data_IF_327182845724
#
_entry.id   IF_327182845724
#
_cell.length_a   1.000
_cell.length_b   1.000
_cell.length_c   1.000
_cell.angle_alpha   90.00
_cell.angle_beta   90.00
_cell.angle_gamma   90.00
#
_symmetry.space_group_name_H-M   'P 1'
#
loop_
_entity.id
_entity.type
_entity.pdbx_description
1 polymer ?
#
# COMPACT_ATOMS: atom_id res chain seq x y z
N UNK A 1 -1.41 11.87 -16.87
CA UNK A 1 -1.62 12.36 -15.99
C UNK A 1 -1.17 10.64 -14.91
N UNK A 2 -0.04 10.12 -15.13
CA UNK A 2 0.82 9.40 -14.59
C UNK A 2 0.07 8.51 -13.63
N UNK A 3 -0.78 8.93 -12.80
CA UNK A 3 -0.92 8.64 -11.85
C UNK A 3 -2.50 8.44 -11.12
N UNK A 4 -3.47 9.07 -12.29
CA UNK A 4 -5.13 8.96 -12.58
C UNK A 4 -4.84 7.50 -13.63
N UNK A 5 -4.25 7.33 -14.41
CA UNK A 5 -4.68 5.79 -15.48
C UNK A 5 -4.13 4.39 -14.78
N UNK A 6 -3.41 4.27 -13.96
CA UNK A 6 -3.15 3.32 -13.16
C UNK A 6 -4.48 2.81 -11.89
N UNK A 7 -5.81 3.41 -11.82
CA UNK A 7 -6.21 2.98 -11.22
C UNK A 7 -7.50 2.43 -12.73
N UNK A 8 -6.96 2.55 -14.21
CA UNK A 8 -7.60 1.90 -14.61
C UNK A 8 -7.55 0.21 -14.86
N UNK A 9 -7.90 -0.51 -14.55
CA UNK A 9 -8.50 -1.48 -14.57
C UNK A 9 -9.74 -1.70 -14.16
N UNK A 10 -10.82 -2.06 -15.05
CA UNK A 10 -12.09 -1.60 -15.62
C UNK A 10 -12.58 -0.38 -15.67
N UNK A 11 -12.38 0.52 -16.48
CA UNK A 11 -13.29 1.45 -17.22
C UNK A 11 -13.28 1.14 -18.35
N UNK A 12 -13.97 0.75 -19.51
CA UNK A 12 -14.04 0.62 -20.37
C UNK A 12 -14.68 1.71 -21.18
N UNK A 13 -13.90 2.77 -21.20
CA UNK A 13 -14.30 4.32 -21.69
C UNK A 13 -14.95 5.10 -20.91
N UNK A 14 -14.85 6.64 -21.15
CA UNK A 14 -15.18 7.86 -20.21
C UNK A 14 -16.23 8.00 -20.33
N UNK A 15 -16.97 8.18 -18.70
CA UNK A 15 -18.17 8.08 -18.52
C UNK A 15 -18.71 10.00 -19.03
N UNK A 16 -19.88 9.94 -19.52
CA UNK A 16 -20.37 11.64 -19.71
C UNK A 16 -20.49 12.43 -18.33
N UNK A 17 -20.09 13.63 -19.18
CA UNK A 17 -19.61 14.69 -17.90
C UNK A 17 -20.49 14.86 -16.97
N UNK A 18 -21.63 14.63 -17.24
CA UNK A 18 -23.16 14.81 -16.30
C UNK A 18 -23.42 13.27 -15.60
N UNK A 19 -22.95 12.74 -15.13
CA UNK A 19 -22.55 11.02 -14.96
C UNK A 19 -23.25 11.48 -13.10
N UNK A 20 -24.17 11.14 -12.77
CA UNK A 20 -24.37 11.22 -11.02
C UNK A 20 -24.01 10.34 -10.45
N UNK A 21 -23.61 10.58 -9.15
CA UNK A 21 -23.53 9.51 -8.05
C UNK A 21 -24.80 8.35 -8.03
N UNK A 22 -25.99 8.91 -8.36
CA UNK A 22 -26.93 8.21 -8.72
C UNK A 22 -26.93 6.97 -9.51
N UNK A 23 -26.67 7.61 -11.04
CA UNK A 23 -26.20 7.24 -12.10
C UNK A 23 -25.59 5.70 -11.88
N UNK A 24 -24.26 6.22 -11.23
CA UNK A 24 -23.50 4.77 -11.08
C UNK A 24 -23.97 3.59 -10.57
N UNK A 25 -24.28 3.85 -9.49
CA UNK A 25 -25.51 2.99 -8.17
C UNK A 25 -26.14 2.36 -9.10
N UNK A 26 -27.03 2.95 -10.01
CA UNK A 26 -28.07 2.37 -10.95
C UNK A 26 -27.47 1.12 -11.64
N UNK A 27 -25.88 1.38 -12.11
CA UNK A 27 -25.50 0.89 -13.45
C UNK A 27 -25.11 -0.90 -12.86
N UNK A 28 -25.22 -1.04 -11.37
CA UNK A 28 -24.37 -1.86 -10.92
C UNK A 28 -23.88 -3.41 -11.05
N UNK A 29 -24.96 -3.60 -12.55
CA UNK A 29 -24.43 -5.52 -12.67
C UNK A 29 -24.04 -5.70 -14.15
N UNK A 30 -23.84 -4.68 -14.73
CA UNK A 30 -23.24 -4.77 -16.88
C UNK A 30 -22.57 -3.39 -17.37
N UNK A 31 -22.33 -2.69 -16.19
CA UNK A 31 -21.49 -1.43 -17.04
C UNK A 31 -20.02 -1.62 -17.11
N UNK A 32 -19.26 -2.77 -16.25
CA UNK A 32 -17.90 -2.44 -16.03
C UNK A 32 -17.35 -1.58 -15.22
N UNK A 33 -18.17 -0.57 -14.41
CA UNK A 33 -18.20 0.47 -13.58
C UNK A 33 -18.14 0.27 -12.09
N UNK A 34 -16.58 0.56 -11.57
CA UNK A 34 -16.42 -0.14 -10.40
C UNK A 34 -17.22 1.14 -9.39
N UNK A 35 -17.95 1.03 -8.79
CA UNK A 35 -18.56 2.51 -7.85
C UNK A 35 -17.39 3.13 -6.80
N UNK A 36 -16.87 1.85 -5.95
CA UNK A 36 -15.67 2.92 -5.24
C UNK A 36 -14.91 3.35 -5.67
N UNK A 37 -14.10 2.89 -7.02
CA UNK A 37 -12.86 3.63 -7.73
C UNK A 37 -13.85 4.78 -8.45
N UNK A 38 -15.06 4.74 -8.83
CA UNK A 38 -15.54 6.05 -9.19
C UNK A 38 -15.84 7.26 -8.18
N UNK A 39 -16.23 6.86 -6.80
CA UNK A 39 -16.32 7.75 -5.90
C UNK A 39 -14.87 8.01 -5.23
N UNK A 40 -13.90 7.40 -5.32
CA UNK A 40 -12.50 7.39 -4.84
C UNK A 40 -12.11 8.76 -6.35
N UNK A 41 -12.21 8.50 -7.23
CA UNK A 41 -11.57 9.79 -8.10
C UNK A 41 -12.43 11.13 -8.01
N UNK A 42 -13.74 11.23 -8.06
CA UNK A 42 -14.56 11.95 -7.71
C UNK A 42 -14.34 13.23 -6.29
N UNK A 43 -13.53 12.02 -5.71
CA UNK A 43 -13.44 11.97 -4.53
C UNK A 43 -11.82 13.30 -4.13
N UNK A 44 -10.92 12.63 -4.84
CA UNK A 44 -9.58 13.28 -5.54
C UNK A 44 -9.79 14.47 -5.90
N UNK A 45 -10.52 14.75 -7.19
CA UNK A 45 -10.90 15.57 -7.53
C UNK A 45 -10.49 16.84 -7.25
N UNK A 46 -12.50 16.67 -5.97
CA UNK A 46 -12.60 17.66 -5.40
C UNK A 46 -11.48 18.70 -4.15
N UNK A 47 -11.21 17.04 -3.66
CA UNK A 47 -9.55 17.25 -2.56
C UNK A 47 -8.42 18.18 -3.30
N UNK A 48 -8.70 18.12 -4.43
CA UNK A 48 -7.36 18.76 -5.25
C UNK A 48 -7.88 20.24 -5.69
N UNK A 49 -8.54 20.30 -6.03
CA UNK A 49 -9.73 21.38 -6.94
C UNK A 49 -9.57 22.06 -5.45
N UNK A 50 -10.26 22.15 -4.70
CA UNK A 50 -10.19 22.70 -3.18
C UNK A 50 -9.07 23.57 -2.59
N UNK A 51 -7.60 22.66 -2.62
CA UNK A 51 -6.22 22.49 -1.85
C UNK A 51 -6.13 23.71 -2.63
N UNK A 52 -6.09 23.24 -3.90
CA UNK A 52 -5.35 24.41 -5.40
C UNK A 52 -5.77 25.95 -5.21
N UNK A 53 -7.45 25.87 -4.78
CA UNK A 53 -7.61 27.23 -4.92
C UNK A 53 -7.46 27.75 -3.48
N UNK A 54 -7.69 27.00 -2.21
CA UNK A 54 -7.19 27.71 -1.17
C UNK A 54 -5.41 28.39 -1.03
N UNK A 55 -4.56 27.30 -1.96
CA UNK A 55 -3.60 28.08 -2.26
C UNK A 55 -3.45 28.96 -2.67
N UNK A 56 -3.78 29.24 -4.14
CA UNK A 56 -3.43 30.19 -4.59
C UNK A 56 -4.67 31.62 -4.23
N UNK A 57 -5.50 31.60 -3.46
CA UNK A 57 -6.01 32.45 -2.28
C UNK A 57 -5.17 32.55 -1.72
N UNK A 58 -4.33 31.81 -0.98
CA UNK A 58 -3.26 32.23 0.20
C UNK A 58 -3.90 32.23 1.55
N UNK A 59 -5.19 31.49 1.45
CA UNK A 59 -5.81 30.65 2.49
C UNK A 59 -5.32 29.94 3.24
N UNK A 60 -4.84 29.65 4.42
CA UNK A 60 -4.63 28.55 5.10
C UNK A 60 -4.64 27.59 5.71
N UNK A 61 -4.34 26.43 5.43
CA UNK A 61 -4.93 24.99 5.51
C UNK A 61 -4.27 24.09 5.60
N UNK A 62 -4.68 22.91 6.41
CA UNK A 62 -3.46 21.99 6.36
C UNK A 62 -3.78 20.73 4.86
N UNK A 63 -2.31 20.92 4.20
CA UNK A 63 -2.00 19.70 3.56
C UNK A 63 -2.00 18.87 3.76
N UNK A 64 -1.84 17.65 3.13
CA UNK A 64 -1.80 16.63 2.95
C UNK A 64 -1.01 16.10 1.49
N UNK A 65 0.14 15.39 2.28
CA UNK A 65 1.36 15.53 1.44
C UNK A 65 2.31 14.26 1.68
N UNK A 66 3.23 13.94 0.91
CA UNK A 66 4.35 13.15 0.97
C UNK A 66 5.54 13.18 -0.17
N UNK A 67 6.55 13.32 0.80
CA UNK A 67 7.79 13.71 -0.32
C UNK A 67 8.52 12.92 -0.94
N UNK A 68 9.52 12.85 -1.94
CA UNK A 68 10.23 12.11 -1.99
C UNK A 68 11.26 11.73 -0.94
N UNK A 69 11.08 10.31 -0.86
CA UNK A 69 11.96 9.54 -0.26
C UNK A 69 13.48 9.10 -1.14
N UNK A 70 14.58 10.09 -0.67
CA UNK A 70 15.67 10.56 -1.41
C UNK A 70 16.66 9.62 -0.75
N UNK A 71 16.59 8.72 -0.23
CA UNK A 71 18.02 8.14 0.66
C UNK A 71 18.45 7.44 -0.70
N UNK A 72 19.97 6.80 -0.78
CA UNK A 72 20.71 6.27 -1.20
C UNK A 72 20.64 4.76 -1.35
N UNK A 73 19.91 4.23 0.33
CA UNK A 73 19.27 3.18 0.23
C UNK A 73 18.25 2.70 -0.10
N UNK A 74 17.18 3.79 0.10
CA UNK A 74 16.11 3.28 -0.38
C UNK A 74 15.64 3.17 -2.03
N UNK A 75 16.60 4.05 -2.85
CA UNK A 75 17.26 3.85 -4.02
C UNK A 75 17.16 2.54 -4.37
N UNK A 76 18.26 2.27 -3.86
CA UNK A 76 19.08 0.77 -3.86
C UNK A 76 18.32 -0.31 -3.97
N UNK A 77 17.27 -0.12 -2.84
CA UNK A 77 16.20 -1.55 -2.37
C UNK A 77 15.40 -1.15 -3.38
N UNK A 78 15.17 -0.24 -4.45
CA UNK A 78 13.70 -0.17 -5.31
C UNK A 78 14.62 -0.40 -6.41
N UNK A 79 15.62 -0.37 -6.80
CA UNK A 79 16.61 -1.03 -8.04
C UNK A 79 16.53 -2.20 -7.86
N UNK A 80 17.11 -3.37 -6.92
CA UNK A 80 17.18 -4.50 -6.72
C UNK A 80 15.82 -5.17 -7.07
N UNK A 81 14.82 -4.50 -6.95
CA UNK A 81 13.11 -4.94 -7.05
C UNK A 81 12.76 -4.48 -8.14
N UNK A 82 13.22 -3.72 -9.15
CA UNK A 82 12.85 -3.29 -10.15
C UNK A 82 13.54 -4.23 -11.29
N UNK A 83 15.18 -4.63 -10.92
CA UNK A 83 15.61 -5.25 -11.68
C UNK A 83 14.98 -7.08 -11.52
N UNK A 84 14.41 -7.19 -10.51
CA UNK A 84 13.73 -8.53 -10.36
C UNK A 84 12.66 -8.80 -11.37
N UNK A 85 12.40 -7.73 -11.80
CA UNK A 85 11.28 -7.49 -12.67
C UNK A 85 11.82 -7.33 -14.20
N UNK A 86 13.00 -7.57 -14.55
CA UNK A 86 13.43 -6.84 -15.68
C UNK A 86 13.97 -5.43 -15.96
N UNK A 87 13.60 -4.64 -15.26
CA UNK A 87 13.86 -3.36 -14.99
C UNK A 87 14.81 -2.75 -14.91
N UNK A 88 15.36 -1.85 -15.15
CA UNK A 88 17.06 -1.07 -14.85
C UNK A 88 16.37 0.41 -14.88
N UNK A 89 16.76 1.18 -13.61
CA UNK A 89 17.14 2.97 -12.98
C UNK A 89 18.52 2.86 -13.26
N UNK A 90 18.73 4.51 -12.92
CA UNK A 90 20.27 4.65 -12.78
C UNK A 90 20.84 4.14 -11.53
N UNK A 91 22.34 4.24 -11.59
CA UNK A 91 22.90 3.72 -10.27
C UNK A 91 22.51 4.28 -8.91
N UNK A 92 22.60 5.99 -9.36
CA UNK A 92 23.06 6.98 -8.16
C UNK A 92 21.84 7.81 -8.14
N UNK A 93 20.65 7.18 -8.50
CA UNK A 93 19.32 8.03 -8.15
C UNK A 93 19.26 9.63 -8.82
N UNK A 94 20.52 10.17 -8.22
CA UNK A 94 20.73 11.75 -8.76
C UNK A 94 19.85 11.95 -10.34
N UNK A 95 20.06 10.89 -11.21
CA UNK A 95 19.36 11.22 -12.41
C UNK A 95 18.22 10.70 -12.57
N UNK A 96 17.37 10.22 -11.75
CA UNK A 96 16.38 9.24 -11.93
C UNK A 96 14.95 10.89 -12.06
N UNK A 97 15.19 11.66 -13.00
CA UNK A 97 13.76 11.91 -13.29
C UNK A 97 12.61 11.45 -13.60
N UNK A 98 11.60 13.21 -13.50
CA UNK A 98 10.55 12.36 -14.32
C UNK A 98 10.14 12.08 -15.16
N UNK A 99 10.96 12.05 -15.98
CA UNK A 99 11.11 11.33 -17.88
C UNK A 99 11.67 9.82 -17.70
N UNK A 100 12.60 9.87 -17.11
CA UNK A 100 12.93 8.14 -16.29
C UNK A 100 12.29 7.62 -15.88
N UNK A 101 11.45 8.48 -15.16
CA UNK A 101 9.82 7.43 -14.26
C UNK A 101 8.79 7.16 -14.81
N UNK A 102 8.55 7.94 -15.98
CA UNK A 102 7.67 7.95 -16.96
C UNK A 102 8.11 7.11 -17.99
N UNK A 103 8.87 6.85 -18.61
CA UNK A 103 9.37 5.59 -19.52
C UNK A 103 9.42 4.44 -19.07
N UNK A 104 9.81 4.31 -17.25
CA UNK A 104 9.91 2.99 -16.93
C UNK A 104 8.38 2.13 -16.80
N UNK A 105 7.31 3.37 -16.78
CA UNK A 105 6.12 3.55 -16.16
C UNK A 105 4.97 2.78 -17.88
N UNK A 106 5.92 3.65 -18.74
CA UNK A 106 5.39 2.64 -20.23
C UNK A 106 5.45 1.51 -20.42
N UNK A 107 6.97 1.55 -20.00
CA UNK A 107 7.38 0.23 -20.12
C UNK A 107 6.73 -0.91 -19.63
N UNK A 108 6.15 -0.35 -18.33
CA UNK A 108 5.57 -1.83 -17.75
C UNK A 108 4.53 -1.50 -17.55
N UNK A 109 3.79 -0.92 -18.20
CA UNK A 109 2.26 -0.80 -19.28
C UNK A 109 2.12 -1.68 -19.91
N UNK A 110 3.08 -1.58 -21.26
CA UNK A 110 3.52 -2.32 -22.35
C UNK A 110 3.53 -4.07 -21.79
N UNK A 111 4.11 -4.15 -20.30
CA UNK A 111 4.20 -5.05 -20.14
C UNK A 111 3.67 -6.01 -19.43
N UNK A 112 2.43 -5.22 -18.87
CA UNK A 112 1.47 -5.65 -18.15
C UNK A 112 1.84 -6.07 -16.05
N UNK A 113 3.18 -5.17 -16.39
CA UNK A 113 3.88 -4.94 -14.27
C UNK A 113 3.73 -3.94 -14.03
N UNK A 114 2.70 -2.80 -14.65
CA UNK A 114 2.37 -1.37 -14.14
C UNK A 114 2.23 -1.16 -12.27
N UNK A 115 1.07 -2.46 -12.02
CA UNK A 115 0.95 -2.29 -10.93
C UNK A 115 2.41 -2.78 -9.84
N UNK A 116 3.09 -3.85 -10.49
CA UNK A 116 4.14 -4.24 -9.64
C UNK A 116 5.04 -3.35 -9.11
N UNK A 117 5.11 -2.30 -10.88
CA UNK A 117 6.92 -1.73 -11.11
C UNK A 117 6.10 -0.07 -9.81
N UNK A 118 4.68 0.22 -10.10
CA UNK A 118 3.99 1.33 -8.79
C UNK A 118 4.33 0.96 -7.94
N UNK A 119 4.21 -0.24 -7.63
CA UNK A 119 3.86 -0.33 -6.09
C UNK A 119 5.33 -0.54 -5.36
N UNK A 120 6.66 -0.95 -5.96
CA UNK A 120 8.09 -0.94 -5.62
C UNK A 120 8.30 0.72 -5.48
N UNK A 121 8.00 1.29 -6.39
CA UNK A 121 8.10 2.51 -6.77
C UNK A 121 7.66 3.56 -5.64
N UNK A 122 6.90 3.35 -5.22
CA UNK A 122 5.56 4.13 -4.05
C UNK A 122 6.25 3.96 -2.84
N UNK A 123 6.42 2.04 -2.45
CA UNK A 123 6.97 1.78 -0.85
C UNK A 123 8.27 1.97 -0.76
N UNK A 124 9.52 2.52 -1.97
CA UNK A 124 10.82 2.66 -1.57
C UNK A 124 10.98 4.07 -2.06
N UNK A 125 10.27 5.03 -2.91
CA UNK A 125 10.87 6.35 -2.99
C UNK A 125 9.96 7.57 -2.72
N UNK A 126 8.83 6.85 -2.14
CA UNK A 126 7.58 8.13 -1.64
C UNK A 126 7.84 7.59 -0.27
N UNK A 127 8.31 8.86 0.76
CA UNK A 127 7.65 9.05 2.14
C UNK A 127 6.10 8.94 2.12
N UNK A 128 5.73 8.74 3.90
CA UNK A 128 4.74 8.23 4.59
C UNK A 128 3.92 9.72 4.08
N UNK A 129 2.69 9.76 3.35
CA UNK A 129 1.80 10.51 3.61
C UNK A 129 1.71 11.45 5.39
N UNK A 130 1.78 12.73 5.21
CA UNK A 130 1.82 13.70 6.37
C UNK A 130 0.62 14.89 6.35
N UNK A 131 0.11 15.26 7.52
CA UNK A 131 -0.61 16.22 7.18
C UNK A 131 0.67 17.32 7.36
N UNK A 132 0.81 18.37 7.18
CA UNK A 132 1.69 19.59 7.16
C UNK A 132 0.89 21.06 6.84
N UNK A 133 1.47 21.92 7.17
CA UNK A 133 1.63 23.69 7.10
C UNK A 133 1.95 24.62 6.11
N UNK A 134 3.53 23.13 5.33
CA UNK A 134 3.82 23.69 4.13
C UNK A 134 3.36 22.48 2.46
N UNK A 135 3.42 23.28 1.75
CA UNK A 135 3.24 22.57 0.54
C UNK A 135 4.30 22.05 0.01
N UNK A 136 4.16 20.48 -0.10
CA UNK A 136 5.34 20.14 -0.57
C UNK A 136 5.23 18.72 -1.96
N UNK A 137 3.81 19.12 -2.55
CA UNK A 137 3.40 17.89 -3.15
C UNK A 137 3.34 16.86 -2.66
N UNK A 138 1.82 15.97 -3.52
CA UNK A 138 1.66 14.90 -3.46
C UNK A 138 1.84 13.99 -4.48
N UNK A 139 2.95 13.35 -4.19
CA UNK A 139 4.07 12.51 -5.04
C UNK A 139 3.40 11.15 -5.91
N UNK A 140 2.32 10.67 -4.71
CA UNK A 140 1.92 9.50 -4.50
C UNK A 140 0.57 9.65 -5.78
N UNK A 141 0.26 10.88 -5.74
CA UNK A 141 -1.12 11.45 -6.88
C UNK A 141 -0.40 12.19 -8.03
N UNK A 142 0.90 12.53 -7.74
CA UNK A 142 1.40 13.05 -8.76
C UNK A 142 0.51 14.49 -8.53
N UNK A 143 0.51 15.70 -7.80
CA UNK A 143 -0.32 16.14 -7.75
C UNK A 143 0.04 17.22 -7.42
N UNK A 144 0.34 19.12 -7.18
CA UNK A 144 1.53 19.58 -6.82
C UNK A 144 0.96 20.43 -5.55
N UNK A 145 -0.65 20.16 -5.54
CA UNK A 145 -0.97 20.72 -4.47
C UNK A 145 -2.36 19.90 -4.13
N UNK A 146 -2.70 18.97 -2.11
CA UNK A 146 -3.57 18.42 -2.04
C UNK A 146 -3.90 18.59 -1.09
N UNK A 147 -5.30 18.49 -0.36
CA UNK A 147 -5.57 18.69 0.84
C UNK A 147 -7.00 17.50 0.91
N UNK A 148 -7.25 17.27 2.67
CA UNK A 148 -8.36 16.39 2.47
C UNK A 148 -9.78 17.81 3.03
N UNK A 149 -11.03 16.86 2.45
CA UNK A 149 -12.01 17.33 2.54
C UNK A 149 -13.16 17.09 3.17
N UNK A 150 -13.10 15.29 2.50
CA UNK A 150 -14.35 15.30 1.56
C UNK A 150 -14.96 14.33 2.56
N UNK A 151 -14.12 13.91 4.29
CA UNK A 151 -14.57 13.08 5.13
C UNK A 151 -14.72 13.78 6.78
N UNK A 152 -15.16 14.96 6.83
CA UNK A 152 -15.02 15.87 8.15
C UNK A 152 -15.48 14.80 9.33
N UNK A 153 -16.45 14.00 9.27
CA UNK A 153 -17.27 13.26 10.29
C UNK A 153 -16.05 12.30 11.06
N UNK A 154 -15.26 12.21 9.86
CA UNK A 154 -13.61 11.35 10.44
C UNK A 154 -12.69 11.47 10.94
N UNK A 155 -12.31 12.57 10.14
CA UNK A 155 -11.24 13.36 9.74
C UNK A 155 -11.07 14.70 10.09
N UNK A 156 -10.25 15.10 11.63
CA UNK A 156 -10.22 16.85 12.05
C UNK A 156 -8.92 17.84 11.10
N UNK A 157 -8.42 17.20 10.34
CA UNK A 157 -8.01 17.97 9.38
C UNK A 157 -8.93 18.61 8.38
N UNK A 158 -9.77 17.60 7.57
CA UNK A 158 -11.03 18.06 6.94
C UNK A 158 -11.92 18.99 7.41
N UNK A 159 -11.96 19.12 8.89
CA UNK A 159 -12.82 20.39 9.72
C UNK A 159 -12.27 21.46 9.57
N UNK A 160 -11.15 21.26 9.71
CA UNK A 160 -10.09 22.51 9.77
C UNK A 160 -10.29 23.40 8.18
N UNK A 161 -10.08 22.12 7.33
CA UNK A 161 -10.05 22.70 5.71
C UNK A 161 -11.71 23.23 5.34
N UNK A 162 -12.64 22.57 5.84
CA UNK A 162 -13.96 23.37 5.51
C UNK A 162 -13.96 24.73 6.07
N UNK A 163 -13.54 24.52 7.34
CA UNK A 163 -12.93 26.22 8.18
C UNK A 163 -12.02 27.23 6.85
N UNK A 164 -11.37 27.07 6.27
CA UNK A 164 -10.47 27.27 5.21
C UNK A 164 -11.58 28.00 4.20
N UNK A 165 -12.32 26.63 3.66
CA UNK A 165 -13.22 27.21 2.50
C UNK A 165 -14.25 27.94 3.11
N UNK A 166 -15.29 27.86 4.30
CA UNK A 166 -15.88 29.20 4.79
C UNK A 166 -15.23 30.24 4.68
N UNK A 167 -14.06 30.37 5.20
CA UNK A 167 -13.58 31.85 5.11
C UNK A 167 -13.71 32.57 3.69
N UNK A 168 -12.95 31.36 2.75
CA UNK A 168 -12.61 32.09 1.28
C UNK A 168 -13.84 32.03 1.05
N UNK A 169 -15.24 31.92 1.28
CA UNK A 169 -16.52 32.52 1.08
C UNK A 169 -16.90 33.00 1.50
N UNK A 170 -16.36 34.17 2.71
CA UNK A 170 -16.46 35.42 3.64
C UNK A 170 -17.49 35.21 4.66
N UNK A 171 -17.26 33.66 5.48
CA UNK A 171 -18.06 33.34 5.96
C UNK A 171 -17.52 33.54 7.83
N UNK A 172 -17.55 34.15 8.09
CA UNK A 172 -17.10 34.70 9.49
C UNK A 172 -17.27 33.38 10.49
N UNK A 173 -18.12 33.27 10.88
CA UNK A 173 -19.21 32.51 12.02
C UNK A 173 -18.28 30.68 11.82
N UNK A 174 -18.14 30.19 10.89
CA UNK A 174 -17.49 28.88 10.31
C UNK A 174 -16.42 29.08 9.67
N UNK A 175 -15.51 30.00 9.46
CA UNK A 175 -14.44 30.35 9.19
C UNK A 175 -13.18 30.05 9.91
N UNK A 176 -12.36 30.00 9.37
CA UNK A 176 -10.93 30.03 10.20
C UNK A 176 -10.88 30.87 11.40
N UNK A 177 -10.69 30.74 12.57
CA UNK A 177 -10.26 31.55 14.05
C UNK A 177 -8.99 32.12 14.09
N UNK A 178 -8.45 32.62 14.57
CA UNK A 178 -7.58 33.08 15.51
C UNK A 178 -6.45 31.87 16.05
N UNK A 179 -7.23 31.24 16.82
CA UNK A 179 -6.87 30.03 17.52
C UNK A 179 -6.36 28.83 16.20
N UNK A 180 -7.15 28.64 14.76
CA UNK A 180 -6.60 27.93 14.41
C UNK A 180 -5.39 28.09 13.50
N UNK A 181 -5.38 29.66 13.43
CA UNK A 181 -3.63 30.13 12.47
C UNK A 181 -2.72 29.52 13.24
N UNK A 182 -2.75 30.01 14.73
CA UNK A 182 -1.54 30.21 15.69
C UNK A 182 -1.44 28.77 15.71
N UNK A 183 -2.21 27.48 15.82
CA UNK A 183 -2.16 26.22 16.30
C UNK A 183 -2.04 25.71 15.39
N UNK A 184 -2.14 25.96 13.98
CA UNK A 184 -2.09 24.81 12.97
C UNK A 184 -0.79 23.57 12.95
N UNK A 185 -0.17 24.08 12.90
CA UNK A 185 1.32 23.32 12.70
C UNK A 185 1.16 22.61 13.78
N UNK A 186 1.11 22.83 15.38
CA UNK A 186 0.62 21.80 16.35
C UNK A 186 -0.57 20.80 16.19
N UNK A 187 -1.86 21.42 15.69
CA UNK A 187 -2.78 20.58 14.88
C UNK A 187 -2.25 19.69 13.80
N UNK A 188 -1.43 19.84 13.01
CA UNK A 188 -0.51 18.75 11.70
C UNK A 188 0.09 18.24 12.46
N UNK A 189 1.00 17.82 13.34
CA UNK A 189 1.70 17.66 14.27
C UNK A 189 0.69 16.37 15.38
N UNK A 190 -0.22 16.83 15.67
CA UNK A 190 -0.77 16.44 16.67
C UNK A 190 -1.75 14.90 15.95
N UNK A 191 -2.32 15.28 14.71
CA UNK A 191 -2.80 14.70 13.40
C UNK A 191 -2.21 13.47 12.69
N UNK A 192 -0.62 13.52 12.81
CA UNK A 192 0.27 12.61 12.33
C UNK A 192 0.55 11.56 13.66
N UNK A 193 0.84 12.33 14.51
CA UNK A 193 0.82 11.55 15.77
C UNK A 193 -0.31 10.67 16.13
N UNK A 194 -1.08 11.06 15.97
CA UNK A 194 -2.73 9.93 16.69
C UNK A 194 -2.74 8.72 15.18
N UNK A 195 -2.31 9.56 13.63
CA UNK A 195 -2.73 8.58 12.85
C UNK A 195 -1.40 7.65 13.04
N UNK A 196 -0.48 7.51 13.10
CA UNK A 196 0.80 6.47 13.75
C UNK A 196 0.25 5.56 14.73
N UNK A 197 -0.08 6.55 15.88
CA UNK A 197 -0.64 5.29 17.09
C UNK A 197 -1.94 4.55 16.52
N UNK A 198 -2.75 5.04 15.98
CA UNK A 198 -4.35 4.20 15.14
C UNK A 198 -3.87 3.33 14.49
N UNK A 199 -2.57 3.79 13.33
CA UNK A 199 -1.82 2.49 12.11
C UNK A 199 -1.37 1.26 12.86
N UNK A 200 -0.46 2.08 14.42
CA UNK A 200 -0.08 0.67 15.30
C UNK A 200 -1.02 0.11 15.71
N UNK A 201 -1.62 0.33 16.62
CA UNK A 201 -3.35 -0.35 17.12
C UNK A 201 -3.91 -1.49 16.11
N UNK A 202 -3.88 -0.57 14.78
CA UNK A 202 -5.15 -1.53 13.76
C UNK A 202 -3.95 -2.67 13.51
N UNK A 203 -2.88 -1.95 13.04
CA UNK A 203 -1.69 -3.23 12.62
C UNK A 203 -1.83 -4.34 13.68
N UNK A 204 -1.62 -4.42 14.85
CA UNK A 204 -1.94 -5.23 16.34
C UNK A 204 -2.93 -5.75 16.31
N UNK A 205 -4.26 -5.01 16.19
CA UNK A 205 -5.18 -5.98 16.20
C UNK A 205 -5.97 -6.77 14.98
N UNK A 206 -5.43 -6.40 13.97
CA UNK A 206 -5.45 -7.42 12.75
C UNK A 206 -4.24 -8.82 13.00
N UNK A 207 -3.11 -8.44 13.56
CA UNK A 207 -2.48 -9.46 13.68
C UNK A 207 -3.10 -10.73 14.82
N UNK A 208 -3.38 -10.16 15.85
CA UNK A 208 -4.27 -10.71 16.75
C UNK A 208 -5.68 -11.75 16.34
N UNK A 209 -6.41 -11.10 15.21
CA UNK A 209 -7.72 -11.44 14.54
C UNK A 209 -6.89 -13.08 13.74
N UNK A 210 -5.92 -12.41 13.23
CA UNK A 210 -5.32 -13.35 12.29
C UNK A 210 -4.89 -14.78 13.04
N UNK A 211 -4.17 -14.66 14.00
CA UNK A 211 -3.50 -15.88 15.07
C UNK A 211 -5.05 -16.30 15.64
N UNK A 212 -5.85 -15.64 15.86
CA UNK A 212 -7.24 -16.36 16.53
C UNK A 212 -8.11 -17.14 15.29
N UNK A 213 -8.09 -16.41 14.07
CA UNK A 213 -8.33 -17.40 12.51
C UNK A 213 -7.83 -18.58 12.67
N UNK A 214 -6.33 -18.37 12.38
CA UNK A 214 -5.38 -19.20 12.41
C UNK A 214 -5.76 -20.51 13.25
N UNK A 215 -5.50 -20.19 14.57
CA UNK A 215 -5.64 -21.18 15.78
C UNK A 215 -6.83 -21.95 15.64
N UNK A 216 -8.28 -21.61 14.92
CA UNK A 216 -9.21 -22.42 14.88
C UNK A 216 -8.97 -23.01 13.34
N UNK A 217 -7.72 -23.35 13.03
CA UNK A 217 -7.59 -23.98 11.67
C UNK A 217 -6.92 -24.98 12.26
N UNK A 218 -6.19 -25.39 13.77
CA UNK A 218 -5.41 -26.30 14.11
C UNK A 218 -5.67 -27.66 13.71
N UNK A 219 -4.98 -28.73 13.47
CA UNK A 219 -5.37 -29.79 12.81
C UNK A 219 -5.74 -30.15 11.23
N UNK A 220 -6.12 -28.86 10.64
CA UNK A 220 -6.52 -28.50 8.90
C UNK A 220 -5.36 -28.07 8.38
N UNK A 221 -5.40 -28.12 7.05
CA UNK A 221 -4.88 -28.01 6.00
C UNK A 221 -5.05 -26.97 5.82
N UNK A 222 -3.70 -25.90 6.07
CA UNK A 222 -3.94 -24.73 5.68
C UNK A 222 -2.94 -24.34 4.50
N UNK A 223 -3.39 -23.00 3.49
CA UNK A 223 -2.71 -22.90 2.34
C UNK A 223 -1.69 -21.23 2.61
N UNK A 224 -0.57 -21.66 2.11
CA UNK A 224 0.40 -20.57 2.42
C UNK A 224 0.75 -20.20 1.59
N UNK A 225 1.53 -19.04 1.01
CA UNK A 225 2.20 -18.64 0.26
C UNK A 225 3.84 -18.06 0.61
N UNK A 226 4.65 -18.87 0.12
CA UNK A 226 6.52 -18.64 0.30
C UNK A 226 6.66 -17.21 -0.13
N UNK A 227 7.55 -16.62 1.30
CA UNK A 227 8.07 -15.35 1.20
C UNK A 227 9.43 -15.52 0.34
N UNK A 228 10.24 -16.47 1.37
CA UNK A 228 11.79 -16.58 1.83
C UNK A 228 11.76 -18.19 1.91
N UNK A 229 13.09 -18.56 1.66
CA UNK A 229 13.52 -20.18 1.87
C UNK A 229 14.95 -19.72 2.37
N UNK A 230 15.34 -20.40 3.88
CA UNK A 230 16.11 -20.19 4.12
C UNK A 230 16.64 -21.91 4.54
N UNK A 231 18.16 -22.30 4.93
CA UNK A 231 18.94 -23.50 5.26
C UNK A 231 17.84 -23.84 6.72
N UNK A 232 17.04 -23.00 7.23
CA UNK A 232 16.53 -23.63 8.87
C UNK A 232 14.96 -23.42 8.82
N UNK A 233 14.46 -23.23 7.62
CA UNK A 233 13.08 -23.14 7.77
C UNK A 233 12.64 -22.01 6.46
N UNK A 234 11.64 -21.52 6.44
CA UNK A 234 10.79 -21.06 5.13
C UNK A 234 10.01 -20.10 5.96
N UNK A 235 9.68 -18.38 5.52
CA UNK A 235 9.03 -17.42 5.90
C UNK A 235 8.11 -17.30 4.56
N UNK A 236 6.49 -17.34 5.84
CA UNK A 236 5.26 -17.78 4.68
C UNK A 236 4.42 -16.82 5.20
N UNK A 237 3.42 -16.56 4.02
CA UNK A 237 1.99 -16.00 4.40
C UNK A 237 0.74 -16.87 4.44
N UNK A 238 -0.09 -17.20 5.94
CA UNK A 238 -1.26 -17.96 5.21
C UNK A 238 -2.14 -17.05 4.79
N UNK A 239 -1.97 -17.93 3.45
CA UNK A 239 -3.31 -17.19 2.54
C UNK A 239 -4.60 -15.80 2.85
N UNK A 240 -5.39 -17.15 3.61
CA UNK A 240 -7.01 -16.16 4.27
C UNK A 240 -6.67 -15.53 5.19
N UNK A 241 -5.59 -15.10 5.74
CA UNK A 241 -5.26 -14.03 6.99
C UNK A 241 -4.40 -12.92 6.46
N UNK A 242 -3.37 -13.46 5.76
CA UNK A 242 -1.90 -12.61 5.39
C UNK A 242 -0.97 -12.40 6.45
N UNK A 243 -1.29 -13.35 7.56
CA UNK A 243 -0.26 -13.44 9.15
C UNK A 243 1.08 -13.76 8.12
N UNK A 244 1.99 -13.06 7.96
CA UNK A 244 3.43 -13.64 8.12
C UNK A 244 3.62 -14.23 9.37
N UNK A 245 4.35 -15.71 9.19
CA UNK A 245 5.22 -16.45 10.27
C UNK A 245 5.75 -17.31 9.19
N UNK A 246 6.87 -17.92 10.23
CA UNK A 246 8.12 -18.77 10.04
C UNK A 246 7.56 -20.08 10.44
N UNK A 247 7.89 -20.75 9.51
CA UNK A 247 7.98 -22.69 9.87
C UNK A 247 9.08 -23.08 9.48
N UNK A 248 10.07 -23.71 10.64
CA UNK A 248 11.35 -23.97 10.98
C UNK A 248 11.27 -25.73 10.19
N UNK A 249 12.18 -25.84 9.35
CA UNK A 249 12.43 -27.05 9.40
C UNK A 249 13.23 -28.08 10.22
N UNK A 250 12.26 -28.84 10.92
CA UNK A 250 12.44 -29.80 11.82
C UNK A 250 11.29 -31.61 11.24
N UNK A 251 11.75 -32.03 12.27
CA UNK A 251 10.68 -33.38 12.58
C UNK A 251 9.13 -33.22 12.22
N UNK A 252 8.52 -32.25 12.59
CA UNK A 252 7.35 -31.63 12.52
C UNK A 252 7.06 -31.26 10.83
N UNK A 253 8.15 -30.81 10.63
CA UNK A 253 7.74 -30.30 9.60
C UNK A 253 8.24 -31.41 8.11
N UNK A 254 8.81 -32.28 8.62
CA UNK A 254 8.66 -33.53 7.65
C UNK A 254 10.17 -32.96 6.97
N UNK A 255 10.93 -32.07 6.90
CA UNK A 255 11.85 -31.32 6.21
C UNK A 255 13.33 -31.15 6.50
N UNK A 256 13.84 -32.38 5.96
CA UNK A 256 15.55 -32.43 6.66
C UNK A 256 16.60 -31.20 5.98
N UNK A 257 16.62 -31.58 4.96
CA UNK A 257 17.45 -30.61 3.61
C UNK A 257 16.30 -29.87 2.77
N UNK A 258 17.12 -28.62 2.90
CA UNK A 258 16.95 -27.78 1.42
C UNK A 258 18.23 -27.41 1.06
N UNK A 259 17.75 -27.62 -0.87
CA UNK A 259 18.97 -27.19 -1.72
C UNK A 259 17.97 -25.88 -2.66
N UNK A 260 18.63 -25.06 -3.36
CA UNK A 260 18.32 -24.66 -4.15
C UNK A 260 18.71 -25.03 -5.94
N UNK A 261 18.01 -25.04 -6.55
CA UNK A 261 17.52 -25.24 -7.94
C UNK A 261 18.77 -24.35 -8.77
N UNK A 262 20.28 -25.75 -8.86
CA UNK A 262 21.02 -24.68 -9.92
C UNK A 262 20.03 -24.58 -11.11
N UNK A 263 20.21 -23.07 -11.83
CA UNK A 263 19.67 -22.28 -12.46
C UNK A 263 18.34 -21.85 -12.07
N UNK A 264 17.88 -22.06 -11.78
CA UNK A 264 16.30 -21.73 -10.90
C UNK A 264 16.64 -20.70 -9.55
N UNK A 265 16.65 -19.17 -9.64
CA UNK A 265 17.16 -18.48 -8.38
C UNK A 265 15.80 -18.48 -7.33
N UNK A 266 14.78 -18.65 -7.59
CA UNK A 266 13.22 -18.56 -6.85
C UNK A 266 12.98 -20.19 -6.39
N UNK A 267 13.70 -21.22 -6.93
CA UNK A 267 13.09 -22.62 -6.65
C UNK A 267 13.80 -23.32 -5.97
N UNK A 268 13.39 -23.95 -5.04
CA UNK A 268 13.70 -24.68 -4.01
C UNK A 268 13.77 -25.93 -3.67
N UNK A 269 14.64 -27.00 -3.34
CA UNK A 269 13.85 -28.41 -3.22
C UNK A 269 13.99 -28.47 -1.94
N UNK A 270 12.51 -29.00 -1.48
CA UNK A 270 12.95 -29.77 0.15
C UNK A 270 13.07 -31.10 0.20
N UNK A 271 13.63 -31.79 0.88
CA UNK A 271 13.70 -33.36 0.85
C UNK A 271 13.30 -34.10 2.49
N UNK A 272 12.52 -34.96 2.65
CA UNK A 272 11.92 -35.71 3.60
C UNK A 272 12.64 -36.41 4.32
N UNK A 273 12.48 -36.89 5.37
CA UNK A 273 13.48 -38.52 5.43
C UNK A 273 13.09 -39.82 4.84
N UNK A 274 11.83 -39.57 4.65
CA UNK A 274 11.54 -40.80 3.57
C UNK A 274 11.94 -40.54 2.09
N UNK A 275 13.34 -39.93 1.95
CA UNK A 275 13.34 -39.26 0.53
C UNK A 275 12.13 -38.86 -0.52
N UNK A 276 11.32 -38.42 0.08
CA UNK A 276 10.59 -37.51 -0.70
C UNK A 276 11.27 -36.17 -1.44
N UNK A 277 10.67 -35.30 -2.37
CA UNK A 277 11.20 -34.21 -2.73
C UNK A 277 9.71 -33.76 -2.82
N UNK A 278 9.53 -32.10 -2.81
CA UNK A 278 9.04 -30.90 -3.02
C UNK A 278 9.51 -30.02 -3.52
N UNK A 279 9.11 -29.03 -4.65
CA UNK A 279 10.03 -27.58 -4.78
C UNK A 279 8.99 -26.60 -4.92
N UNK A 280 9.63 -25.46 -3.69
CA UNK A 280 8.77 -25.12 -3.57
C UNK A 280 10.03 -23.86 -4.41
N UNK A 281 8.39 -22.71 -4.57
CA UNK A 281 8.90 -21.45 -5.38
C UNK A 281 8.66 -20.18 -4.35
N UNK A 282 9.59 -19.44 -4.47
CA UNK A 282 9.03 -17.95 -3.91
C UNK A 282 7.95 -17.55 -4.38
N UNK A 283 7.12 -16.51 -3.40
CA UNK A 283 5.79 -16.21 -3.95
C UNK A 283 4.45 -17.85 -4.29
N UNK A 284 5.27 -18.84 -4.67
CA UNK A 284 4.29 -19.87 -4.88
C UNK A 284 3.37 -20.36 -3.81
N UNK A 285 2.51 -20.84 -3.90
CA UNK A 285 1.68 -21.62 -3.00
C UNK A 285 2.01 -22.92 -2.48
N UNK A 286 1.32 -23.23 -0.99
CA UNK A 286 2.05 -24.58 -0.72
C UNK A 286 0.73 -24.58 0.34
N UNK A 287 0.64 -26.00 0.55
CA UNK A 287 -0.49 -26.52 1.52
C UNK A 287 0.19 -27.71 2.45
N UNK A 288 0.25 -27.24 3.87
CA UNK A 288 0.37 -28.13 4.88
C UNK A 288 -0.72 -28.74 5.96
N UNK A 289 -0.16 -29.63 6.69
CA UNK A 289 -1.24 -29.51 8.05
C UNK A 289 -1.27 -28.95 9.19
N UNK A 290 -1.56 -27.69 9.86
CA UNK A 290 -1.18 -26.96 10.75
C UNK A 290 -1.26 -27.95 12.12
N UNK A 291 -0.32 -28.13 13.14
CA UNK A 291 -0.30 -28.71 14.44
C UNK A 291 0.49 -27.99 15.65
N UNK A 292 0.54 -26.90 15.51
CA UNK A 292 0.76 -25.95 16.04
C UNK A 292 1.14 -24.61 15.91
N UNK A 293 1.10 -23.09 16.97
CA UNK A 293 0.98 -21.81 16.86
C UNK A 293 1.45 -21.00 17.74
N UNK A 294 2.58 -20.54 17.57
CA UNK A 294 3.06 -19.72 18.73
C UNK A 294 2.44 -18.75 19.12
N UNK A 295 2.24 -18.02 20.57
CA UNK A 295 1.23 -17.26 21.18
C UNK A 295 1.04 -16.10 20.06
N UNK A 296 1.81 -15.57 19.29
CA UNK A 296 1.74 -14.54 18.64
C UNK A 296 1.95 -14.65 17.32
N UNK A 297 1.47 -16.07 16.80
CA UNK A 297 1.93 -16.22 15.71
C UNK A 297 3.01 -16.38 15.03
N UNK A 298 4.39 -15.81 15.23
CA UNK A 298 5.21 -15.85 14.84
C UNK A 298 5.66 -17.04 14.07
N UNK A 299 5.30 -17.98 14.78
CA UNK A 299 6.09 -19.14 13.95
C UNK A 299 5.00 -20.18 13.69
N UNK A 300 4.76 -21.37 13.11
CA UNK A 300 3.68 -22.60 12.73
C UNK A 300 4.58 -23.63 12.47
N UNK A 301 3.87 -24.52 13.57
CA UNK A 301 4.63 -26.13 12.93
C UNK A 301 3.51 -26.40 11.95
N UNK A 302 4.05 -27.02 11.07
CA UNK A 302 3.34 -27.57 9.62
C UNK A 302 4.20 -28.49 9.53
N UNK A 303 3.36 -29.76 8.84
CA UNK A 303 3.40 -30.87 8.54
C UNK A 303 2.89 -30.87 6.90
N UNK A 304 3.96 -31.10 5.87
CA UNK A 304 4.29 -31.40 4.63
C UNK A 304 4.23 -32.56 4.03
N UNK A 305 4.42 -33.42 4.54
CA UNK A 305 4.97 -34.86 3.92
C UNK A 305 3.92 -35.92 4.79
#
# INVERSE_FOLDING_TARGET
DIYHDFNEAALSGPLPADTTVEDVFKLRKNSGINPDKFVSARMNEANQGLASLLDAKKIPFIYRVNGPKATPDAYKKARTRLAELGYAIPVDGKDFTYDALAELVDDARSKGDSEAVFRILNQKLVDRHAYATSNVGHQALSVDCYGHFTSPIRRYSDIVNLRAVHTLLGQTDFGLKPYDLEHMEETAYHLNHLREIERLAKKEYTKEKSVEKLKASLDQHIEMIVLDVHKTGMSVVHAPTGLRSYVPFNSTSGVRTVGQIEGLTDTFRLYSQESRMKDVQKNGRICGKLSGISPKGEQLSVEFF
#
